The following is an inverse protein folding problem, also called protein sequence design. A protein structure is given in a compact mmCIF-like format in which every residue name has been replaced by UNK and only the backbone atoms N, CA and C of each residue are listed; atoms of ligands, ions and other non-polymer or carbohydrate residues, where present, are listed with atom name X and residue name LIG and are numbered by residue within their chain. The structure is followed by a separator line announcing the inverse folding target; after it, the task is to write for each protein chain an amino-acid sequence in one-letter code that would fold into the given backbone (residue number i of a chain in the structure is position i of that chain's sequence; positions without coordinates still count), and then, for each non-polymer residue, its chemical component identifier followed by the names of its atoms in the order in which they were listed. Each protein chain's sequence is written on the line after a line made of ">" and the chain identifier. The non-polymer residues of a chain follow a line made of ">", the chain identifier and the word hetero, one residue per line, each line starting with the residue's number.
data_IF_622924853052
#
_entry.id   IF_622924853052
#
_cell.length_a   1.000
_cell.length_b   1.000
_cell.length_c   1.000
_cell.angle_alpha   90.00
_cell.angle_beta   90.00
_cell.angle_gamma   90.00
#
_symmetry.space_group_name_H-M   'P 1'
#
loop_
_entity.id
_entity.type
_entity.pdbx_description
1 polymer ?
#
# COMPACT_ATOMS: atom_id res chain seq x y z
N UNK A 1 -37.46 -18.74 -17.56
CA UNK A 1 -36.06 -18.65 -18.18
C UNK A 1 -36.42 -16.75 -17.99
N UNK A 2 -35.49 -16.29 -16.88
CA UNK A 2 -35.62 -14.52 -16.57
C UNK A 2 -34.21 -14.13 -17.34
N UNK A 3 -34.44 -13.24 -18.42
CA UNK A 3 -33.23 -12.53 -19.20
C UNK A 3 -32.46 -12.34 -18.01
N UNK A 4 -31.02 -11.70 -18.46
CA UNK A 4 -29.86 -11.17 -17.85
C UNK A 4 -29.84 -9.20 -17.60
N UNK A 5 -30.99 -8.82 -16.64
CA UNK A 5 -30.54 -7.20 -16.26
C UNK A 5 -29.03 -6.85 -16.50
N UNK A 6 -29.14 -6.12 -17.45
CA UNK A 6 -27.71 -5.30 -17.90
C UNK A 6 -27.65 -4.59 -16.74
N UNK A 7 -26.32 -4.65 -15.98
CA UNK A 7 -25.73 -3.89 -14.68
C UNK A 7 -25.12 -3.06 -16.25
N UNK A 8 -24.83 -1.38 -15.76
CA UNK A 8 -24.45 -0.75 -16.63
C UNK A 8 -22.62 -0.98 -16.11
N UNK A 9 -22.09 -1.48 -16.90
CA UNK A 9 -20.53 -1.40 -16.13
C UNK A 9 -19.76 -0.68 -17.81
N UNK A 10 -19.52 0.53 -16.69
CA UNK A 10 -18.77 1.93 -17.70
C UNK A 10 -17.69 1.38 -18.54
N UNK A 11 -17.12 1.90 -19.33
CA UNK A 11 -16.02 1.47 -20.05
C UNK A 11 -14.60 0.79 -19.43
N UNK A 12 -14.56 -0.29 -19.64
CA UNK A 12 -13.18 -1.51 -19.02
C UNK A 12 -12.55 -0.36 -18.90
N UNK A 13 -11.55 -0.10 -17.88
CA UNK A 13 -10.43 0.33 -17.79
C UNK A 13 -9.28 -0.13 -17.66
N UNK A 14 -8.70 -0.54 -18.67
CA UNK A 14 -7.38 -1.58 -18.39
C UNK A 14 -5.80 -0.58 -18.24
N UNK A 15 -6.13 -1.08 -16.82
CA UNK A 15 -5.20 -0.27 -16.32
C UNK A 15 -3.49 -0.98 -16.43
N UNK A 16 -2.31 -0.36 -16.57
CA UNK A 16 -1.14 -0.62 -16.37
C UNK A 16 -0.89 -1.61 -15.41
N UNK A 17 -0.09 -2.34 -15.27
CA UNK A 17 0.68 -3.35 -14.31
C UNK A 17 1.71 -2.09 -13.76
N UNK A 18 1.83 -2.09 -12.03
CA UNK A 18 2.78 -1.70 -11.39
C UNK A 18 3.33 -2.82 -10.43
N UNK A 19 4.88 -2.40 -10.46
CA UNK A 19 5.75 -3.32 -9.92
C UNK A 19 6.72 -2.59 -9.21
N UNK A 20 7.26 -2.62 -7.73
CA UNK A 20 7.96 -1.48 -7.53
C UNK A 20 8.87 -2.73 -6.38
N UNK A 21 10.30 -2.72 -6.70
CA UNK A 21 11.49 -3.14 -6.43
C UNK A 21 11.70 -3.07 -4.90
N UNK A 22 11.48 -3.94 -4.35
CA UNK A 22 12.18 -4.33 -2.61
C UNK A 22 13.57 -4.27 -2.67
N UNK A 23 13.99 -3.18 -2.04
CA UNK A 23 15.11 -2.44 -1.69
C UNK A 23 15.99 -3.37 -0.74
N UNK A 24 15.30 -4.20 -0.36
CA UNK A 24 15.92 -4.76 1.02
C UNK A 24 16.45 -6.21 0.43
N UNK A 25 15.75 -7.14 -0.41
CA UNK A 25 15.97 -8.22 -1.62
C UNK A 25 16.44 -7.88 -2.94
N UNK A 26 16.35 -6.62 -3.63
CA UNK A 26 17.12 -6.65 -4.74
C UNK A 26 17.16 -5.31 -5.52
N UNK A 27 17.51 -5.25 -6.66
CA UNK A 27 17.42 -4.01 -6.82
C UNK A 27 17.77 -3.24 -8.18
N UNK A 28 17.63 -2.61 -9.19
CA UNK A 28 17.00 -2.62 -10.54
C UNK A 28 18.25 -2.50 -11.38
N UNK A 29 19.62 -2.91 -10.91
CA UNK A 29 20.40 -3.75 -11.66
C UNK A 29 20.37 -5.15 -11.95
N UNK A 30 20.13 -5.78 -10.76
CA UNK A 30 19.86 -7.28 -10.86
C UNK A 30 18.58 -7.43 -11.69
N UNK A 31 17.37 -6.58 -11.06
CA UNK A 31 15.83 -6.54 -12.05
C UNK A 31 15.75 -6.70 -13.53
N UNK A 32 16.33 -5.69 -14.10
CA UNK A 32 16.67 -5.49 -15.37
C UNK A 32 17.21 -6.60 -16.19
N UNK A 33 18.42 -7.32 -16.13
CA UNK A 33 18.89 -8.38 -16.41
C UNK A 33 18.22 -9.87 -16.81
N UNK A 34 17.59 -9.84 -15.66
CA UNK A 34 16.50 -11.44 -15.32
C UNK A 34 14.96 -10.83 -16.49
N UNK A 35 14.69 -9.48 -16.11
CA UNK A 35 13.37 -9.21 -17.22
C UNK A 35 13.93 -9.63 -18.36
N UNK A 36 15.13 -8.96 -18.90
CA UNK A 36 15.78 -9.00 -20.32
C UNK A 36 15.62 -10.76 -20.70
N UNK A 37 16.59 -11.29 -20.09
CA UNK A 37 16.51 -12.70 -20.26
C UNK A 37 15.23 -13.34 -20.10
N UNK A 38 13.91 -13.05 -19.61
CA UNK A 38 12.69 -13.21 -19.41
C UNK A 38 11.90 -12.86 -20.83
N UNK A 39 12.59 -12.41 -21.80
CA UNK A 39 12.00 -11.82 -23.19
C UNK A 39 11.22 -10.89 -23.06
N UNK A 40 11.51 -9.58 -21.77
CA UNK A 40 10.87 -8.47 -22.12
C UNK A 40 11.99 -7.43 -22.51
N UNK A 41 11.76 -6.41 -22.64
CA UNK A 41 12.22 -5.09 -23.43
C UNK A 41 11.85 -3.96 -22.85
N UNK A 42 12.64 -3.10 -22.64
CA UNK A 42 13.06 -1.98 -21.29
C UNK A 42 12.82 -0.59 -22.65
N UNK A 43 11.85 0.10 -22.66
CA UNK A 43 11.59 1.20 -23.43
C UNK A 43 11.59 2.18 -22.76
N UNK A 44 13.31 2.36 -23.46
CA UNK A 44 13.81 3.97 -22.85
C UNK A 44 12.69 5.44 -23.43
N UNK A 45 13.01 6.28 -22.56
CA UNK A 45 12.74 7.77 -22.72
C UNK A 45 13.70 8.70 -21.71
N UNK A 46 13.37 10.18 -22.16
CA UNK A 46 13.87 10.94 -21.71
C UNK A 46 12.77 12.01 -20.91
N UNK A 47 13.17 11.32 -19.33
CA UNK A 47 12.44 12.14 -18.85
C UNK A 47 12.31 13.67 -18.41
N UNK A 48 13.58 14.40 -19.20
CA UNK A 48 13.67 16.14 -19.36
C UNK A 48 13.05 16.01 -20.21
N UNK A 49 12.76 15.85 -21.38
CA UNK A 49 12.57 15.60 -23.05
C UNK A 49 11.29 15.86 -22.99
N UNK A 50 10.17 14.81 -22.29
CA UNK A 50 8.99 13.83 -22.25
C UNK A 50 8.03 14.92 -21.40
N UNK A 51 7.35 15.19 -21.85
CA UNK A 51 6.05 15.64 -20.63
C UNK A 51 5.60 14.48 -20.19
N UNK A 52 4.92 14.45 -19.22
CA UNK A 52 4.04 13.47 -18.66
C UNK A 52 2.99 12.86 -19.62
N UNK A 53 2.53 14.20 -19.81
CA UNK A 53 1.37 13.37 -21.00
C UNK A 53 1.79 12.64 -22.41
N UNK A 54 2.72 12.64 -22.79
CA UNK A 54 3.49 12.20 -23.39
C UNK A 54 3.78 10.76 -23.19
N UNK A 55 4.30 10.37 -21.79
CA UNK A 55 4.89 9.01 -20.74
C UNK A 55 3.65 8.23 -20.96
N UNK A 56 2.64 8.95 -20.85
CA UNK A 56 1.11 8.49 -20.35
C UNK A 56 0.50 7.50 -21.58
N UNK A 57 0.58 8.36 -23.08
CA UNK A 57 0.60 7.73 -24.35
C UNK A 57 1.97 6.46 -24.61
N UNK A 58 3.16 5.94 -24.16
CA UNK A 58 3.79 5.66 -24.16
C UNK A 58 2.82 4.40 -23.58
N UNK A 59 2.76 4.50 -22.24
CA UNK A 59 2.26 3.55 -21.16
C UNK A 59 1.08 2.96 -22.09
N UNK A 60 0.16 3.47 -22.39
CA UNK A 60 -0.84 3.16 -23.23
C UNK A 60 -0.41 2.14 -24.57
N UNK A 61 0.97 1.92 -25.02
CA UNK A 61 1.18 1.89 -26.22
C UNK A 61 2.11 0.55 -25.95
N UNK A 62 2.34 0.06 -24.66
CA UNK A 62 3.47 -0.99 -24.48
C UNK A 62 3.20 -2.19 -24.93
N UNK A 63 4.10 -3.24 -26.00
CA UNK A 63 3.38 -4.15 -26.01
C UNK A 63 3.58 -4.91 -25.08
N UNK A 64 2.91 -6.19 -24.81
CA UNK A 64 3.17 -7.29 -24.18
C UNK A 64 4.05 -7.84 -23.45
N UNK A 65 5.54 -8.01 -24.19
CA UNK A 65 7.21 -7.62 -23.46
C UNK A 65 7.28 -7.27 -23.14
N UNK A 66 6.88 -5.83 -22.82
CA UNK A 66 7.93 -4.29 -23.15
C UNK A 66 7.68 -3.96 -21.64
N UNK A 67 8.33 -3.13 -20.97
CA UNK A 67 8.39 -2.18 -20.08
C UNK A 67 8.99 -1.04 -19.63
N UNK A 68 8.39 -0.21 -18.86
CA UNK A 68 9.50 1.20 -18.76
C UNK A 68 9.41 1.48 -17.02
N UNK A 69 10.16 2.29 -17.28
CA UNK A 69 10.04 2.80 -15.31
C UNK A 69 9.57 4.11 -15.28
N UNK A 70 8.27 4.22 -14.31
CA UNK A 70 8.08 5.46 -13.92
C UNK A 70 8.31 6.85 -14.00
N UNK A 71 7.68 7.59 -14.83
CA UNK A 71 7.91 8.99 -14.75
C UNK A 71 8.11 10.09 -13.29
N UNK A 72 7.63 9.39 -12.43
CA UNK A 72 7.72 9.65 -10.44
C UNK A 72 8.60 9.19 -10.13
N UNK A 73 8.92 8.13 -10.09
CA UNK A 73 9.72 7.21 -9.23
C UNK A 73 10.07 5.93 -10.43
N UNK A 74 11.12 6.42 -10.99
CA UNK A 74 12.07 6.02 -11.87
C UNK A 74 13.24 5.33 -11.54
N UNK A 75 13.28 5.11 -10.17
CA UNK A 75 14.68 4.07 -9.51
C UNK A 75 14.11 2.95 -8.74
N UNK A 76 12.35 3.02 -8.77
CA UNK A 76 12.07 1.66 -8.28
C UNK A 76 10.69 1.00 -8.23
N UNK A 77 9.99 1.97 -9.53
CA UNK A 77 8.46 1.53 -9.75
C UNK A 77 8.76 1.12 -11.57
N UNK A 78 8.25 0.13 -11.82
CA UNK A 78 7.91 -0.64 -12.86
C UNK A 78 6.79 -0.57 -13.67
N UNK A 79 6.82 0.07 -14.74
CA UNK A 79 5.26 -0.34 -15.70
C UNK A 79 5.36 -1.30 -16.59
N UNK A 80 4.36 -1.94 -16.24
CA UNK A 80 3.84 -2.85 -17.70
C UNK A 80 2.13 -3.05 -18.35
N UNK A 81 1.74 -3.30 -19.23
CA UNK A 81 0.89 -3.60 -19.79
C UNK A 81 -0.45 -4.03 -18.86
N UNK A 82 -1.35 -3.48 -19.13
CA UNK A 82 -2.41 -4.24 -19.00
C UNK A 82 -2.61 -5.89 -18.96
N UNK A 83 -2.65 -6.51 -18.04
CA UNK A 83 -2.87 -8.15 -17.59
C UNK A 83 -1.30 -8.89 -17.83
N UNK A 84 -0.30 -7.75 -17.48
CA UNK A 84 1.06 -8.50 -17.90
C UNK A 84 0.60 -9.66 -16.20
N UNK A 85 0.95 -11.07 -16.62
CA UNK A 85 1.22 -11.57 -15.24
C UNK A 85 2.73 -12.38 -14.93
N UNK A 86 3.01 -11.12 -13.73
CA UNK A 86 4.24 -11.05 -12.84
C UNK A 86 4.75 -12.12 -12.04
N UNK A 87 3.66 -12.78 -11.16
CA UNK A 87 3.82 -14.50 -10.14
C UNK A 87 4.94 -15.19 -10.69
N UNK A 88 5.09 -15.28 -11.53
CA UNK A 88 5.90 -16.59 -12.04
C UNK A 88 7.68 -16.15 -12.04
N UNK A 89 7.47 -14.61 -12.00
CA UNK A 89 8.84 -13.98 -12.29
C UNK A 89 9.81 -14.66 -11.32
N UNK A 90 11.11 -15.44 -11.42
CA UNK A 90 12.27 -15.21 -9.91
C UNK A 90 11.86 -13.88 -9.50
N UNK A 91 12.19 -12.52 -9.16
CA UNK A 91 12.11 -11.56 -8.76
C UNK A 91 10.88 -11.58 -8.16
N UNK A 92 9.91 -11.75 -8.37
CA UNK A 92 8.60 -11.81 -7.59
C UNK A 92 8.50 -12.64 -6.58
N UNK A 93 8.90 -14.39 -6.90
CA UNK A 93 8.69 -15.62 -6.02
C UNK A 93 10.12 -15.04 -4.63
N UNK A 94 11.20 -14.51 -5.50
CA UNK A 94 12.61 -13.84 -4.42
C UNK A 94 11.61 -12.68 -3.69
N UNK A 95 10.80 -12.11 -3.82
CA UNK A 95 10.04 -11.22 -3.14
C UNK A 95 11.26 -9.89 -3.60
N UNK A 96 12.09 -9.97 -4.67
CA UNK A 96 12.83 -8.43 -5.09
C UNK A 96 12.19 -7.74 -5.73
N UNK A 97 10.62 -8.03 -6.34
CA UNK A 97 9.67 -7.80 -6.82
C UNK A 97 8.26 -7.51 -6.08
N UNK A 98 7.55 -6.52 -5.97
CA UNK A 98 6.22 -6.11 -5.20
C UNK A 98 5.06 -5.52 -6.23
N UNK A 99 4.09 -6.35 -6.51
CA UNK A 99 3.17 -5.95 -7.04
C UNK A 99 2.29 -4.62 -6.09
N UNK A 100 2.96 -3.26 -6.57
CA UNK A 100 2.34 -2.27 -5.65
C UNK A 100 1.62 -1.21 -6.90
N UNK A 101 0.70 -0.29 -7.24
CA UNK A 101 0.00 0.39 -7.72
C UNK A 101 1.08 1.71 -7.27
N UNK A 102 1.09 2.63 -8.09
CA UNK A 102 1.69 3.69 -8.42
C UNK A 102 1.80 4.69 -7.19
N UNK A 103 -0.04 4.83 -7.19
CA UNK A 103 -0.32 5.33 -6.06
C UNK A 103 -0.39 5.35 -4.71
N UNK A 104 -0.25 3.90 -4.10
CA UNK A 104 0.49 3.53 -3.04
C UNK A 104 1.58 3.96 -2.61
N UNK A 105 3.00 4.62 -3.58
CA UNK A 105 3.97 4.35 -3.42
C UNK A 105 4.45 6.11 -3.30
N UNK A 106 3.25 7.04 -3.58
CA UNK A 106 3.47 8.10 -3.22
C UNK A 106 3.69 8.54 -1.62
N UNK A 107 2.62 8.43 -1.15
CA UNK A 107 2.23 8.44 0.66
C UNK A 107 4.15 8.59 1.20
N UNK A 108 4.80 7.65 0.92
CA UNK A 108 6.20 6.95 2.01
C UNK A 108 6.81 8.42 1.04
N UNK A 109 6.97 8.66 -0.18
CA UNK A 109 8.14 9.60 -0.23
C UNK A 109 7.73 11.19 0.06
N UNK A 110 6.38 11.13 0.28
CA UNK A 110 5.87 12.72 1.03
C UNK A 110 6.39 12.51 2.63
N UNK A 111 6.16 11.17 2.99
CA UNK A 111 6.03 11.08 4.69
C UNK A 111 7.57 11.76 5.00
N UNK A 112 8.50 10.76 4.27
CA UNK A 112 10.07 11.03 5.44
C UNK A 112 10.88 12.42 5.06
N UNK A 113 11.03 13.09 6.36
CA UNK A 113 11.65 14.24 6.59
C UNK A 113 13.49 13.91 6.68
N UNK A 114 13.25 12.87 8.07
CA UNK A 114 14.36 12.39 8.83
C UNK A 114 14.84 10.93 8.72
N UNK A 115 15.80 10.58 8.33
CA UNK A 115 15.71 8.96 8.28
C UNK A 115 15.57 8.76 9.45
N UNK A 116 16.26 9.66 10.71
CA UNK A 116 17.01 8.80 11.97
C UNK A 116 16.03 9.13 12.83
N UNK A 117 14.94 9.68 12.21
CA UNK A 117 13.65 9.54 13.34
C UNK A 117 12.35 8.51 13.21
N UNK A 118 12.00 8.60 14.31
CA UNK A 118 10.60 6.85 14.47
C UNK A 118 9.46 7.22 13.76
N UNK A 119 8.52 6.08 13.14
CA UNK A 119 8.06 6.63 11.93
C UNK A 119 6.43 5.40 12.37
N UNK A 120 5.47 6.36 12.29
CA UNK A 120 4.02 4.94 12.42
C UNK A 120 3.90 4.87 11.10
N UNK A 121 3.44 3.91 11.20
CA UNK A 121 2.17 2.92 9.90
C UNK A 121 1.43 2.36 10.30
N UNK A 122 0.40 3.66 10.89
CA UNK A 122 -1.09 3.38 11.86
C UNK A 122 -2.28 1.92 11.40
N UNK A 123 -2.02 1.74 9.74
CA UNK A 123 -2.69 0.81 9.34
C UNK A 123 -1.78 0.14 8.14
N UNK A 124 -1.06 -0.81 8.57
CA UNK A 124 -0.25 -1.50 8.22
C UNK A 124 -0.31 -2.22 7.20
N UNK A 125 -1.25 -2.99 7.27
CA UNK A 125 -1.38 -4.63 6.60
C UNK A 125 -1.93 -4.04 5.01
N UNK A 126 -1.49 -5.22 3.89
CA UNK A 126 -1.04 -5.91 4.07
C UNK A 126 0.84 -6.18 4.08
N UNK A 127 1.31 -4.33 4.31
CA UNK A 127 3.30 -4.33 4.47
C UNK A 127 3.69 -3.43 3.21
N UNK A 128 2.89 -3.18 2.26
CA UNK A 128 3.27 -2.79 0.85
C UNK A 128 4.28 -1.64 1.27
N UNK A 129 3.47 -0.43 2.05
CA UNK A 129 4.06 1.14 2.69
C UNK A 129 4.75 0.38 3.40
N UNK A 130 4.92 -0.54 4.46
CA UNK A 130 5.49 -0.48 5.30
C UNK A 130 7.30 -1.00 4.89
N UNK A 131 6.94 -1.87 4.15
CA UNK A 131 8.29 -2.02 3.36
C UNK A 131 8.82 -0.96 2.38
N UNK A 132 8.15 -0.44 1.81
CA UNK A 132 8.81 0.98 1.16
C UNK A 132 9.43 1.92 2.11
N UNK A 133 8.95 1.83 3.22
CA UNK A 133 9.50 2.53 4.36
C UNK A 133 11.16 2.88 4.93
N UNK A 134 11.12 1.29 5.35
CA UNK A 134 12.05 0.05 5.58
C UNK A 134 13.70 0.77 4.48
N UNK A 135 13.59 0.69 3.52
CA UNK A 135 15.23 1.20 3.30
C UNK A 135 15.30 2.99 3.05
N UNK A 136 14.24 3.59 3.50
CA UNK A 136 14.42 4.88 3.92
C UNK A 136 14.60 5.67 4.73
N UNK A 137 15.22 4.15 5.86
CA UNK A 137 14.80 4.84 7.57
C UNK A 137 16.30 4.66 7.80
N UNK A 138 16.88 4.72 8.51
CA UNK A 138 18.21 4.54 8.85
C UNK A 138 18.55 3.73 9.93
N UNK A 139 19.17 2.91 10.44
CA UNK A 139 19.98 2.08 11.65
C UNK A 139 19.23 2.54 13.48
N UNK A 140 19.17 3.89 13.11
CA UNK A 140 19.17 4.62 14.55
C UNK A 140 17.23 5.00 14.27
N UNK A 141 16.62 4.23 13.79
CA UNK A 141 15.21 4.51 13.50
C UNK A 141 14.59 3.43 13.81
N UNK A 142 13.21 3.62 14.44
CA UNK A 142 12.31 2.94 14.88
C UNK A 142 11.08 2.91 13.85
N UNK A 143 10.56 2.02 13.18
CA UNK A 143 9.52 1.93 12.27
C UNK A 143 8.12 0.98 13.04
N UNK A 144 6.78 1.49 13.38
CA UNK A 144 6.20 1.07 13.83
C UNK A 144 5.33 0.86 13.09
N UNK A 145 4.72 -0.46 12.79
CA UNK A 145 3.69 -1.25 11.32
C UNK A 145 2.41 -1.45 12.84
N UNK A 146 1.40 -1.02 12.54
CA UNK A 146 0.46 -1.11 13.36
C UNK A 146 -0.71 -1.31 12.38
N UNK A 147 -1.71 -2.32 12.79
CA UNK A 147 -3.10 -3.27 12.11
C UNK A 147 -3.80 -3.54 13.06
N UNK A 148 -5.20 -3.33 13.48
CA UNK A 148 -5.84 -4.02 14.50
C UNK A 148 -6.34 -5.32 13.95
N UNK A 149 -6.50 -5.68 13.08
CA UNK A 149 -7.46 -6.58 12.77
C UNK A 149 -6.04 -8.05 12.64
N UNK A 150 -6.50 -8.87 13.37
CA UNK A 150 -5.62 -10.25 13.27
C UNK A 150 -4.98 -10.48 12.10
N UNK A 151 -6.38 -10.74 10.96
CA UNK A 151 -5.95 -11.64 10.12
C UNK A 151 -5.20 -11.06 9.13
N UNK A 152 -5.24 -9.35 8.67
CA UNK A 152 -4.35 -8.84 8.19
C UNK A 152 -3.23 -7.99 8.81
N UNK A 153 -3.01 -8.26 10.50
CA UNK A 153 -1.65 -8.67 10.66
C UNK A 153 -0.92 -9.41 10.96
N UNK A 154 -1.67 -10.77 10.63
CA UNK A 154 -0.70 -12.12 10.29
C UNK A 154 -0.31 -11.81 8.80
N UNK A 155 -0.99 -11.50 8.01
CA UNK A 155 -0.52 -10.85 6.60
C UNK A 155 0.84 -9.92 6.33
N UNK A 156 0.44 -9.16 7.33
CA UNK A 156 1.50 -8.23 7.45
C UNK A 156 2.87 -8.92 8.02
N UNK A 157 2.86 -9.49 8.87
CA UNK A 157 4.19 -10.65 9.58
C UNK A 157 4.42 -11.06 8.59
N UNK A 158 3.78 -12.17 8.06
CA UNK A 158 4.16 -13.16 6.96
C UNK A 158 5.18 -12.50 5.92
N UNK A 159 4.18 -11.48 5.25
CA UNK A 159 5.38 -10.26 4.25
C UNK A 159 6.31 -9.52 4.81
N UNK A 160 6.56 -9.07 5.94
CA UNK A 160 7.40 -8.95 6.26
C UNK A 160 8.51 -9.72 6.77
N UNK A 161 8.36 -11.29 7.17
CA UNK A 161 9.37 -12.13 7.53
C UNK A 161 9.56 -12.65 6.25
N UNK A 162 9.05 -12.31 5.03
CA UNK A 162 9.39 -13.31 3.78
C UNK A 162 10.47 -12.43 2.71
N UNK A 163 9.87 -11.10 3.21
CA UNK A 163 10.40 -9.67 2.67
C UNK A 163 11.75 -8.98 3.04
N UNK A 164 12.41 -9.74 3.55
CA UNK A 164 13.78 -9.33 3.96
C UNK A 164 14.20 -8.78 5.16
N UNK A 165 13.33 -8.20 5.51
CA UNK A 165 13.00 -7.32 7.21
C UNK A 165 13.50 -8.77 8.52
N UNK A 166 15.05 -7.95 8.31
CA UNK A 166 15.86 -8.38 9.61
C UNK A 166 16.03 -8.39 11.19
N UNK A 167 15.51 -7.62 11.05
CA UNK A 167 15.27 -6.63 12.73
C UNK A 167 14.01 -6.15 12.52
N UNK A 168 12.98 -7.70 13.23
CA UNK A 168 11.41 -7.43 13.72
C UNK A 168 11.43 -7.89 14.95
N UNK A 169 10.89 -7.28 15.45
CA UNK A 169 9.81 -6.83 17.09
C UNK A 169 8.60 -7.42 16.32
N UNK A 170 7.57 -8.57 16.85
CA UNK A 170 6.42 -8.59 16.68
C UNK A 170 5.78 -8.69 17.95
N UNK A 171 4.58 -7.90 18.61
CA UNK A 171 3.98 -7.98 19.44
C UNK A 171 1.95 -7.95 19.25
N UNK A 172 1.70 -8.28 20.38
CA UNK A 172 -0.05 -8.36 20.29
C UNK A 172 -0.59 -8.97 20.67
N UNK A 173 -2.14 -9.11 21.30
CA UNK A 173 -3.34 -10.38 21.63
C UNK A 173 -2.52 -11.11 21.02
N UNK A 174 -2.12 -12.86 21.87
CA UNK A 174 -2.15 -13.98 21.46
C UNK A 174 -2.88 -14.97 20.42
N UNK A 175 -2.38 -14.80 18.93
CA UNK A 175 -2.67 -15.03 17.43
C UNK A 175 -2.38 -16.50 17.60
N UNK A 176 -3.04 -17.72 17.75
CA UNK A 176 -3.29 -19.41 17.34
C UNK A 176 -2.35 -19.33 16.83
N UNK A 177 -1.31 -20.14 16.61
CA UNK A 177 -0.32 -20.85 15.70
C UNK A 177 0.17 -19.24 15.28
N UNK A 178 0.54 -18.71 15.93
CA UNK A 178 1.28 -17.30 15.36
C UNK A 178 2.49 -17.00 16.54
N UNK A 179 3.91 -17.35 15.64
CA UNK A 179 4.75 -17.36 16.89
C UNK A 179 5.42 -15.44 17.04
N UNK A 180 5.53 -15.12 18.09
CA UNK A 180 6.03 -13.76 18.41
C UNK A 180 7.84 -14.14 18.51
N UNK A 181 8.30 -13.35 17.63
CA UNK A 181 9.83 -14.22 17.17
C UNK A 181 10.19 -12.23 17.08
N UNK A 182 11.57 -12.65 18.14
CA UNK A 182 12.28 -11.34 17.59
C UNK A 182 13.18 -11.75 16.85
N UNK A 183 13.45 -11.45 15.88
CA UNK A 183 14.04 -11.25 14.90
C UNK A 183 15.53 -10.17 15.38
N UNK A 184 16.60 -10.42 15.75
CA UNK A 184 17.60 -9.65 15.84
C UNK A 184 18.50 -9.89 14.83
N UNK A 185 19.00 -8.87 14.30
CA UNK A 185 19.89 -8.67 13.03
C UNK A 185 21.37 -9.24 13.74
N UNK A 186 22.33 -9.19 13.09
CA UNK A 186 23.56 -10.09 13.16
C UNK A 186 24.07 -8.52 12.87
N UNK A 187 25.51 -8.45 13.49
CA UNK A 187 25.88 -7.16 13.89
C UNK A 187 26.81 -6.58 12.58
N UNK A 188 26.05 -5.42 12.66
CA UNK A 188 26.23 -4.52 11.11
C UNK A 188 25.12 -3.96 10.75
N UNK A 189 23.37 -4.94 10.87
CA UNK A 189 22.19 -4.45 9.66
C UNK A 189 21.79 -2.90 9.39
N UNK A 190 22.36 -2.02 8.22
CA UNK A 190 22.02 -0.82 8.52
C UNK A 190 20.03 -0.52 8.58
N UNK A 191 19.14 -1.84 8.12
CA UNK A 191 17.93 -1.72 8.80
C UNK A 191 17.50 -0.90 9.79
N UNK A 192 16.09 -0.34 9.90
CA UNK A 192 15.87 0.47 11.53
C UNK A 192 15.18 -0.70 11.97
N UNK A 193 14.95 -0.42 13.38
CA UNK A 193 14.07 -1.63 13.85
C UNK A 193 12.50 -1.55 13.47
N UNK A 194 11.99 -2.78 13.13
CA UNK A 194 10.83 -2.68 12.88
C UNK A 194 9.81 -3.54 13.80
N UNK A 195 8.71 -2.75 14.49
CA UNK A 195 7.91 -3.03 15.26
C UNK A 195 6.77 -3.22 14.76
N UNK A 196 6.24 -4.55 14.60
CA UNK A 196 4.59 -5.02 14.31
C UNK A 196 4.08 -5.02 15.57
N UNK A 197 2.89 -4.43 15.71
CA UNK A 197 2.33 -3.83 16.98
C UNK A 197 0.33 -4.84 16.31
N UNK A 198 0.03 -5.69 16.51
CA UNK A 198 -1.43 -5.90 16.58
C UNK A 198 -2.55 -5.22 17.42
N UNK A 199 -2.79 -3.97 17.19
CA UNK A 199 -3.57 -3.35 18.12
C UNK A 199 -4.25 -2.73 17.33
N UNK A 200 -5.35 -1.52 18.03
CA UNK A 200 -6.12 -0.41 17.21
C UNK A 200 -5.10 0.66 17.39
N UNK A 201 -4.70 1.63 16.48
CA UNK A 201 -4.15 2.85 16.62
C UNK A 201 -4.51 4.10 17.32
N UNK A 202 -5.96 3.94 17.51
CA UNK A 202 -6.76 4.86 18.75
C UNK A 202 -6.46 4.29 20.14
N UNK A 203 -5.91 3.39 20.53
CA UNK A 203 -5.86 2.57 21.63
C UNK A 203 -4.36 3.04 22.10
N UNK A 204 -3.67 3.63 21.49
CA UNK A 204 -2.31 3.92 21.31
C UNK A 204 -2.14 5.37 22.57
N UNK A 205 -1.23 5.49 23.21
CA UNK A 205 -1.04 6.66 24.30
C UNK A 205 0.31 7.26 23.58
N UNK A 206 -0.22 8.16 22.92
CA UNK A 206 0.44 9.21 22.57
C UNK A 206 1.82 9.77 23.56
N UNK A 207 1.49 9.74 24.94
CA UNK A 207 2.79 10.12 25.46
C UNK A 207 3.35 9.17 26.09
N UNK A 208 3.37 7.72 25.33
CA UNK A 208 3.85 6.63 25.77
C UNK A 208 5.61 7.06 25.94
N UNK A 209 6.28 6.86 26.52
CA UNK A 209 8.22 6.92 25.94
C UNK A 209 8.61 6.17 25.16
N UNK A 210 8.12 4.81 24.77
CA UNK A 210 8.34 4.51 23.26
C UNK A 210 8.20 5.45 21.82
N UNK A 211 6.96 6.37 22.07
CA UNK A 211 6.81 6.95 20.76
C UNK A 211 7.56 8.35 20.99
N UNK A 212 8.26 8.73 21.67
CA UNK A 212 8.79 10.12 22.12
C UNK A 212 9.36 10.48 20.83
N UNK A 213 10.10 9.77 20.34
CA UNK A 213 10.77 9.81 18.44
C UNK A 213 10.15 9.93 17.42
N UNK A 214 8.99 9.70 17.19
CA UNK A 214 7.90 9.77 16.12
C UNK A 214 7.74 11.11 15.79
N UNK A 215 8.45 11.08 15.10
CA UNK A 215 8.34 12.33 14.23
C UNK A 215 7.21 12.44 12.88
N UNK A 216 6.98 11.49 12.03
CA UNK A 216 6.34 10.85 10.98
C UNK A 216 5.02 9.67 11.36
N UNK A 217 3.96 9.92 10.84
CA UNK A 217 2.66 8.70 11.08
C UNK A 217 2.23 8.87 9.45
N UNK A 218 2.02 7.57 9.06
CA UNK A 218 1.24 7.27 7.95
C UNK A 218 -0.05 6.74 8.15
N UNK A 219 -0.87 7.47 7.28
CA UNK A 219 -2.54 7.45 7.85
C UNK A 219 -2.92 6.61 6.20
N UNK A 220 -2.94 5.53 5.63
CA UNK A 220 -3.85 4.86 5.26
C UNK A 220 -4.47 3.83 5.43
N UNK A 221 -6.45 4.42 5.94
CA UNK A 221 -7.21 3.82 6.42
C UNK A 221 -7.91 3.14 5.31
N UNK A 222 -8.74 1.90 5.65
CA UNK A 222 -9.15 1.05 4.85
C UNK A 222 -10.59 2.75 4.76
N UNK A 223 -10.49 2.18 3.12
CA UNK A 223 -11.53 3.09 2.69
C UNK A 223 -12.90 2.73 1.93
N UNK A 224 -13.58 2.86 1.26
CA UNK A 224 -15.06 2.62 0.43
C UNK A 224 -14.94 1.12 0.18
N UNK A 225 -13.42 1.29 -0.64
CA UNK A 225 -13.27 0.54 -1.76
C UNK A 225 -13.70 0.67 -3.02
N UNK A 226 -14.40 1.72 -3.47
CA UNK A 226 -14.68 2.17 -4.64
C UNK A 226 -13.32 2.48 -5.67
N UNK A 227 -12.44 2.76 -5.35
CA UNK A 227 -10.76 2.56 -6.53
C UNK A 227 -10.40 1.69 -6.76
N UNK A 228 -10.95 0.30 -5.92
CA UNK A 228 -9.96 -0.65 -6.28
C UNK A 228 -10.76 -2.06 -6.55
N UNK A 229 -12.25 -1.92 -7.10
CA UNK A 229 -13.14 -2.57 -7.30
C UNK A 229 -12.59 -3.12 -9.08
N UNK A 230 -11.88 -2.85 -9.63
CA UNK A 230 -11.51 -2.95 -10.87
C UNK A 230 -10.13 -3.22 -10.93
N UNK A 231 -9.50 -3.90 -9.76
CA UNK A 231 -7.73 -4.00 -9.82
C UNK A 231 -7.69 -5.44 -9.02
N UNK A 232 -7.94 -6.66 -9.74
CA UNK A 232 -6.84 -7.42 -9.39
C UNK A 232 -5.56 -7.64 -9.95
N UNK A 233 -4.76 -8.15 -8.92
CA UNK A 233 -3.11 -8.34 -9.12
C UNK A 233 -2.78 -9.30 -9.86
N UNK A 234 -3.77 -10.13 -10.69
CA UNK A 234 -3.78 -11.23 -11.97
C UNK A 234 -4.22 -10.84 -13.23
N UNK A 235 -4.20 -9.21 -13.10
CA UNK A 235 -5.48 -8.71 -14.32
C UNK A 235 -6.53 -9.60 -15.06
N UNK A 236 -7.23 -10.71 -13.84
CA UNK A 236 -8.27 -10.74 -13.95
C UNK A 236 -9.57 -10.16 -13.34
N UNK A 237 -10.71 -10.06 -13.89
CA UNK A 237 -11.93 -10.04 -13.04
C UNK A 237 -12.58 -10.32 -12.02
N UNK A 238 -12.53 -8.95 -10.66
CA UNK A 238 -13.52 -10.53 -9.75
C UNK A 238 -14.53 -11.30 -9.93
N UNK A 239 -14.45 -12.10 -10.00
CA UNK A 239 -15.53 -13.25 -9.90
C UNK A 239 -17.05 -12.42 -9.89
N UNK A 240 -18.17 -12.10 -11.22
CA UNK A 240 -19.37 -11.67 -10.81
C UNK A 240 -20.13 -11.99 -9.13
N UNK A 241 -18.91 -13.06 -8.33
CA UNK A 241 -19.79 -13.66 -7.26
C UNK A 241 -18.36 -13.25 -6.28
N UNK A 242 -19.16 -11.72 -5.33
CA UNK A 242 -18.49 -12.33 -3.83
C UNK A 242 -18.61 -10.71 -3.31
N UNK A 243 -19.59 -10.26 -3.57
CA UNK A 243 -20.29 -9.56 -2.70
C UNK A 243 -21.25 -10.50 -1.58
N UNK A 244 -20.66 -11.12 -0.29
CA UNK A 244 -21.42 -11.66 0.34
C UNK A 244 -22.72 -10.86 1.36
N UNK A 245 -23.61 -10.87 0.29
CA UNK A 245 -24.97 -9.94 0.35
C UNK A 245 -25.59 -11.18 1.20
N UNK A 246 -25.41 -11.99 2.47
CA UNK A 246 -26.57 -13.14 2.04
C UNK A 246 -27.39 -12.62 3.53
N UNK A 247 -28.45 -11.97 2.95
CA UNK A 247 -29.70 -12.26 3.07
C UNK A 247 -30.87 -11.95 2.23
N UNK A 248 -31.49 -12.89 1.64
CA UNK A 248 -32.70 -12.59 0.45
C UNK A 248 -33.47 -11.80 1.98
N UNK A 249 -33.97 -10.24 1.31
CA UNK A 249 -35.11 -9.70 1.66
C UNK A 249 -35.44 -8.51 0.63
N UNK A 250 -36.50 -8.42 -0.30
CA UNK A 250 -36.25 -7.48 -1.21
C UNK A 250 -36.69 -6.03 -0.09
N UNK A 251 -35.22 -5.26 0.12
CA UNK A 251 -35.46 -4.19 0.59
C UNK A 251 -35.12 -3.24 -0.38
N UNK A 252 -36.55 -2.25 -0.47
CA UNK A 252 -36.72 -1.18 -1.38
C UNK A 252 -34.94 -0.34 -1.34
N UNK A 253 -35.18 0.00 -2.77
CA UNK A 253 -33.84 1.14 -3.46
C UNK A 253 -34.05 2.21 -2.86
N UNK A 254 -34.72 2.46 -1.90
CA UNK A 254 -34.20 3.84 -0.44
C UNK A 254 -33.69 3.54 0.47
N UNK A 255 -33.89 2.33 0.54
CA UNK A 255 -33.11 1.41 2.37
C UNK A 255 -31.70 1.38 1.94
N UNK A 256 -31.11 1.10 0.39
CA UNK A 256 -29.84 0.54 -0.07
C UNK A 256 -28.85 2.03 -0.23
N UNK A 257 -29.63 3.09 -0.20
CA UNK A 257 -28.90 4.26 -0.38
C UNK A 257 -28.53 5.23 1.16
N UNK A 258 -29.97 4.78 1.95
CA UNK A 258 -29.74 5.36 3.51
C UNK A 258 -28.30 4.00 4.13
N UNK A 259 -28.46 3.07 4.05
CA UNK A 259 -27.28 2.40 4.62
C UNK A 259 -25.82 2.71 4.29
N UNK A 260 -25.94 2.84 2.93
CA UNK A 260 -24.13 3.50 2.20
C UNK A 260 -23.80 4.68 2.57
N UNK A 261 -25.06 5.90 2.82
CA UNK A 261 -24.98 6.94 3.55
C UNK A 261 -23.99 6.65 4.49
N UNK A 262 -25.25 6.14 5.63
CA UNK A 262 -24.68 5.96 7.15
C UNK A 262 -23.59 5.25 7.26
N UNK A 263 -23.04 4.33 6.15
CA UNK A 263 -21.19 3.77 6.15
C UNK A 263 -20.40 4.48 5.64
N UNK A 264 -20.79 5.35 4.95
CA UNK A 264 -19.89 6.60 4.18
C UNK A 264 -19.49 7.72 5.52
N UNK A 265 -20.40 8.26 6.47
CA UNK A 265 -20.10 8.75 7.33
C UNK A 265 -19.62 8.25 8.55
N UNK A 266 -19.72 6.87 8.98
CA UNK A 266 -18.69 6.18 9.99
C UNK A 266 -17.58 5.95 9.46
N UNK A 267 -17.58 6.06 8.26
CA UNK A 267 -16.11 6.36 7.41
C UNK A 267 -15.22 7.23 7.73
N UNK A 268 -15.85 8.43 7.39
CA UNK A 268 -15.35 9.70 7.40
C UNK A 268 -14.87 9.91 8.93
N UNK A 269 -15.64 9.75 10.17
CA UNK A 269 -15.82 10.27 11.16
C UNK A 269 -14.88 9.21 11.58
N UNK A 270 -14.39 7.84 11.37
CA UNK A 270 -13.19 7.25 12.10
C UNK A 270 -12.07 7.55 11.60
N UNK A 271 -11.74 8.29 9.86
CA UNK A 271 -10.57 8.48 9.16
C UNK A 271 -10.95 10.22 10.12
N UNK A 272 -11.33 11.46 10.22
CA UNK A 272 -11.29 12.32 11.22
C UNK A 272 -10.24 11.58 12.40
N UNK A 273 -11.68 10.97 13.82
CA UNK A 273 -10.40 10.48 14.41
C UNK A 273 -8.81 9.96 14.52
N UNK A 274 -9.01 8.96 13.24
CA UNK A 274 -7.59 8.59 13.12
C UNK A 274 -6.59 9.81 12.79
N UNK A 275 -7.02 11.03 12.35
CA UNK A 275 -6.23 12.12 11.91
C UNK A 275 -5.59 13.16 13.41
N UNK A 276 -6.84 13.18 14.06
CA UNK A 276 -6.90 13.91 15.24
C UNK A 276 -5.92 13.48 16.06
N UNK A 277 -5.79 11.63 16.31
CA UNK A 277 -4.96 11.11 17.54
C UNK A 277 -3.75 11.13 16.23
N UNK A 278 -3.09 11.03 15.26
CA UNK A 278 -2.14 10.46 15.15
C UNK A 278 -1.29 12.70 15.07
N UNK A 279 -2.44 13.50 15.10
CA UNK A 279 -1.95 14.59 15.31
C UNK A 279 -1.46 14.64 17.12
N UNK A 280 -2.03 13.99 18.37
CA UNK A 280 -1.97 14.25 19.26
C UNK A 280 -0.51 13.91 19.87
N UNK A 281 0.32 13.11 18.77
CA UNK A 281 1.39 12.69 19.35
C UNK A 281 2.67 14.05 19.72
N UNK A 282 3.68 14.23 20.37
CA UNK A 282 3.74 15.38 21.06
C UNK A 282 5.14 15.95 19.89
N UNK A 283 5.66 14.71 19.62
CA UNK A 283 6.85 15.26 18.48
C UNK A 283 6.84 14.82 17.23
N UNK A 284 5.36 14.74 16.78
CA UNK A 284 4.78 14.51 15.33
C UNK A 284 4.66 15.89 14.45
N UNK A 285 5.67 16.25 13.74
CA UNK A 285 5.67 17.46 12.96
C UNK A 285 5.09 17.20 11.50
N UNK A 286 4.75 15.83 11.09
CA UNK A 286 4.37 15.40 10.12
C UNK A 286 3.54 14.04 9.86
N UNK A 287 1.92 14.58 9.11
CA UNK A 287 1.11 13.51 8.91
C UNK A 287 0.95 13.24 7.11
N UNK A 288 1.09 11.96 6.73
CA UNK A 288 0.83 12.04 5.62
C UNK A 288 -0.46 10.98 5.78
N UNK A 289 -1.94 11.53 4.81
CA UNK A 289 -3.09 10.87 5.18
C UNK A 289 -3.23 10.66 3.55
N UNK A 290 -3.61 9.80 3.52
CA UNK A 290 -4.23 8.54 1.92
C UNK A 290 -5.41 7.90 1.92
N UNK A 291 -6.10 8.06 0.99
CA UNK A 291 -7.30 7.00 0.54
C UNK A 291 -7.43 6.58 -0.37
N UNK A 292 -8.08 5.44 -0.98
CA UNK A 292 -8.14 4.59 -2.26
C UNK A 292 -9.83 4.77 -2.75
N UNK A 293 -10.29 6.00 -2.21
CA UNK A 293 -12.18 6.27 -2.65
C UNK A 293 -11.88 7.57 -3.46
N UNK A 294 -12.71 7.27 -4.01
CA UNK A 294 -13.17 8.47 -5.41
C UNK A 294 -13.99 9.38 -5.05
N UNK A 295 -14.81 9.34 -4.00
CA UNK A 295 -16.00 9.90 -3.86
C UNK A 295 -15.90 11.09 -2.77
N UNK A 296 -16.16 12.14 -3.12
CA UNK A 296 -16.14 13.92 -2.55
C UNK A 296 -15.89 13.58 -1.05
N UNK A 297 -16.86 13.17 -0.84
CA UNK A 297 -17.40 13.01 0.93
C UNK A 297 -16.24 12.17 1.82
N UNK A 298 -15.75 11.43 1.36
CA UNK A 298 -14.97 10.35 1.93
C UNK A 298 -12.77 10.91 1.45
N UNK A 299 -12.97 11.69 -0.20
CA UNK A 299 -12.08 12.06 -0.38
C UNK A 299 -12.11 13.34 -0.98
N UNK A 300 -12.01 14.79 -0.62
CA UNK A 300 -11.46 15.60 -1.22
C UNK A 300 -9.98 14.60 -2.56
N UNK A 301 -10.82 14.05 -3.45
CA UNK A 301 -9.64 13.72 -4.43
C UNK A 301 -8.49 12.23 -4.17
N UNK A 302 -8.04 11.52 -4.33
CA UNK A 302 -7.04 10.53 -4.09
C UNK A 302 -5.62 12.33 -3.95
N UNK A 303 -6.43 12.32 -2.87
CA UNK A 303 -5.04 13.47 -2.04
C UNK A 303 -4.22 13.06 -1.23
N UNK A 304 -2.70 13.06 -1.32
CA UNK A 304 -2.22 12.73 -0.45
C UNK A 304 -2.13 14.19 0.74
N UNK A 305 -2.56 14.36 1.44
CA UNK A 305 -2.14 15.99 2.41
C UNK A 305 -1.29 15.75 3.33
N UNK A 306 -0.15 15.97 3.34
CA UNK A 306 0.78 16.33 4.40
C UNK A 306 0.36 17.44 5.28
N UNK A 307 -0.26 17.29 6.54
CA UNK A 307 -0.11 18.48 7.64
C UNK A 307 1.19 18.55 8.36
N UNK A 308 2.13 19.67 8.40
CA UNK A 308 2.97 20.12 8.64
C UNK A 308 2.37 21.15 9.74
N UNK A 309 2.43 20.32 11.02
CA UNK A 309 2.93 21.67 12.42
C UNK A 309 3.68 22.17 12.57
#
# INVERSE_FOLDING_TARGET
>A
MRSPTNVFIGPRVNLPCYARVNGLRSHLELIRPELLAQGYEEVQYDRTKISYRRFLKQVRKLQANQFLLDYHLPHDLLVFPPGTCLLKLPSFISHGLLIQDKASCIPTEILLSNPDADVIDACAAPGNKTLQLIPMLSSKATLFAIDRDPSRFRRLCDHLKTSGVCRLTISGPAVPNFEYTKMAAGIGAKQPQVVALCADFLSLDPQDPKFCRVESILLDPSCSGSGLSMRQPDGSFPPSSSTNISSQTAVSSDFVGEESSRRLKRLANLQAQLLRHALSFPSVNRVVYSTCSVHSEVSIIPSVHTLRM
#
